data_IF_676063697600
#
_entry.id   IF_676063697600
#
_cell.length_a   1.000
_cell.length_b   1.000
_cell.length_c   1.000
_cell.angle_alpha   90.00
_cell.angle_beta   90.00
_cell.angle_gamma   90.00
#
_symmetry.space_group_name_H-M   'P 1'
#
loop_
_entity.id
_entity.type
_entity.pdbx_description
1 polymer ?
#
# COMPACT_ATOMS: atom_id res chain seq x y z
N UNK A 1 -7.95 1.86 -13.42
CA UNK A 1 -6.95 1.34 -12.42
C UNK A 1 -7.29 1.63 -10.92
N UNK A 2 -6.84 0.52 -10.47
CA UNK A 2 -6.94 0.74 -8.71
C UNK A 2 -6.96 0.78 -8.03
N UNK A 3 -6.95 1.85 -6.78
CA UNK A 3 -6.37 2.53 -5.77
C UNK A 3 -5.71 1.00 -4.89
N UNK A 4 -4.37 1.72 -4.58
CA UNK A 4 -3.95 0.53 -3.81
C UNK A 4 -4.06 0.56 -1.94
N UNK A 5 -4.66 1.61 -1.87
CA UNK A 5 -5.30 1.83 -0.22
C UNK A 5 -6.92 1.00 -0.27
N UNK A 6 -7.79 2.29 -0.68
CA UNK A 6 -9.41 1.77 -0.83
C UNK A 6 -9.76 0.49 -1.64
N UNK A 7 -8.92 0.47 -2.83
CA UNK A 7 -9.20 -0.76 -3.94
C UNK A 7 -10.47 -0.08 -5.11
N UNK A 8 -10.39 1.02 -4.39
CA UNK A 8 -11.51 1.45 -5.43
C UNK A 8 -10.99 1.04 -7.12
N UNK A 9 -12.20 1.01 -8.05
CA UNK A 9 -11.90 1.54 -9.59
C UNK A 9 -11.62 3.03 -9.64
N UNK A 10 -10.66 3.71 -10.65
CA UNK A 10 -10.90 5.10 -10.73
C UNK A 10 -9.70 5.46 -11.92
N UNK A 11 -10.03 6.53 -12.91
CA UNK A 11 -9.61 7.44 -13.74
C UNK A 11 -8.15 7.83 -13.49
N UNK A 12 -7.19 7.72 -14.44
CA UNK A 12 -6.19 8.36 -14.20
C UNK A 12 -5.55 9.43 -14.68
N UNK A 13 -6.56 10.37 -14.24
CA UNK A 13 -6.94 11.81 -14.48
C UNK A 13 -5.83 12.84 -14.19
N UNK A 14 -5.61 12.86 -13.19
CA UNK A 14 -4.13 13.11 -12.16
C UNK A 14 -3.37 12.19 -11.61
N UNK A 15 -2.01 12.71 -12.27
CA UNK A 15 -0.65 11.83 -12.23
C UNK A 15 -0.25 11.86 -10.90
N UNK A 16 -0.20 13.04 -9.66
CA UNK A 16 -0.11 13.53 -8.99
C UNK A 16 -0.07 12.66 -7.42
N UNK A 17 -1.41 11.71 -7.52
CA UNK A 17 -1.70 10.94 -6.62
C UNK A 17 -1.38 9.48 -6.91
N UNK A 18 -1.16 9.00 -7.97
CA UNK A 18 -0.89 7.31 -8.32
C UNK A 18 0.36 7.18 -7.61
N UNK A 19 -0.32 5.77 -7.21
CA UNK A 19 -1.36 4.66 -7.62
C UNK A 19 -2.83 4.64 -6.94
N UNK A 20 -2.84 6.23 -6.09
CA UNK A 20 -3.93 6.49 -5.26
C UNK A 20 -4.79 7.17 -5.99
N UNK A 21 -6.39 7.07 -5.75
CA UNK A 21 -7.54 7.81 -6.23
C UNK A 21 -7.60 9.03 -5.66
N UNK A 22 -7.23 9.75 -4.54
CA UNK A 22 -6.82 11.08 -4.11
C UNK A 22 -5.87 11.06 -3.21
N UNK A 23 -5.47 12.41 -2.89
CA UNK A 23 -4.54 12.57 -1.81
C UNK A 23 -4.85 12.26 -0.01
N UNK A 24 -6.27 11.93 -0.05
CA UNK A 24 -6.14 11.07 1.07
C UNK A 24 -6.17 9.34 1.33
N UNK A 25 -6.26 8.96 0.01
CA UNK A 25 -5.86 7.21 0.21
C UNK A 25 -4.29 7.47 0.44
N UNK A 26 -3.31 8.11 -0.49
CA UNK A 26 -1.88 8.53 -0.11
C UNK A 26 -1.27 8.89 1.34
N UNK A 27 -2.45 9.42 1.91
CA UNK A 27 -1.90 10.17 3.32
C UNK A 27 -2.35 8.43 3.98
N UNK A 28 -3.30 8.20 3.89
CA UNK A 28 -3.91 7.09 5.02
C UNK A 28 -2.97 5.80 4.47
N UNK A 29 -2.62 5.46 3.40
CA UNK A 29 -1.80 4.13 3.01
C UNK A 29 0.11 4.52 4.05
N UNK A 30 0.53 5.84 3.73
CA UNK A 30 1.55 6.68 4.81
C UNK A 30 0.77 6.27 6.37
N UNK A 31 0.07 6.76 6.79
CA UNK A 31 -0.41 6.30 8.23
C UNK A 31 -0.15 5.25 8.69
N UNK A 32 -0.24 3.73 7.54
CA UNK A 32 -0.44 2.80 7.84
C UNK A 32 1.09 2.14 7.88
N UNK A 33 2.09 2.78 7.32
CA UNK A 33 3.44 2.54 7.46
C UNK A 33 4.10 2.88 8.45
N UNK A 34 3.46 4.65 8.91
CA UNK A 34 4.07 5.19 10.11
C UNK A 34 3.91 3.89 11.32
N UNK A 35 2.52 3.31 11.06
CA UNK A 35 1.82 2.80 12.36
C UNK A 35 2.38 1.29 12.53
N UNK A 36 3.03 0.72 11.56
CA UNK A 36 3.20 -0.51 11.41
C UNK A 36 2.22 -1.82 10.97
N UNK A 37 1.11 -0.93 10.30
CA UNK A 37 -0.10 -1.50 10.04
C UNK A 37 0.19 -2.25 8.99
N UNK A 38 1.05 -2.33 8.13
CA UNK A 38 1.83 -2.77 6.69
C UNK A 38 2.81 -3.69 7.09
N UNK A 39 2.32 -4.98 7.71
CA UNK A 39 3.14 -6.29 8.26
C UNK A 39 2.97 -7.20 7.24
N UNK A 40 4.07 -8.48 6.53
CA UNK A 40 3.90 -9.25 6.21
C UNK A 40 3.90 -10.50 7.77
N UNK A 41 2.58 -11.06 6.96
CA UNK A 41 1.80 -12.13 8.32
C UNK A 41 3.22 -13.54 8.40
N UNK A 42 3.46 -13.85 7.43
CA UNK A 42 4.89 -14.85 7.05
C UNK A 42 6.09 -14.39 8.39
N UNK A 43 6.29 -15.98 9.03
CA UNK A 43 7.18 -16.02 10.47
C UNK A 43 8.83 -15.73 9.96
N UNK A 44 9.75 -14.66 10.16
CA UNK A 44 10.74 -14.88 9.99
C UNK A 44 11.68 -16.57 10.36
N UNK A 45 11.15 -17.32 9.45
CA UNK A 45 12.32 -18.77 9.33
C UNK A 45 13.53 -18.63 8.95
N UNK A 46 14.18 -18.61 9.66
CA UNK A 46 15.89 -18.67 9.20
C UNK A 46 15.99 -19.59 8.27
N UNK A 47 15.32 -20.84 8.17
CA UNK A 47 15.81 -21.81 7.18
C UNK A 47 15.66 -21.61 6.06
N UNK A 48 14.28 -20.63 5.79
CA UNK A 48 13.24 -20.66 4.14
C UNK A 48 13.88 -19.65 2.91
N UNK A 49 14.90 -18.52 3.96
CA UNK A 49 15.66 -18.14 3.07
C UNK A 49 17.50 -18.38 2.77
N UNK A 50 17.62 -19.76 2.90
CA UNK A 50 18.52 -19.83 2.32
C UNK A 50 18.22 -20.37 0.66
N UNK A 51 19.05 -19.42 -0.44
CA UNK A 51 19.01 -19.62 -1.47
C UNK A 51 19.85 -21.14 -1.86
#
# INVERSE_FOLDING_TARGET
MKCLHCKKNFLAKDKKYLPFCSSRCKSLDLSDWLSEANKISDSLNPDQDKF
#
